data_IF_892274859111
#
_entry.id   IF_892274859111
#
_cell.length_a   1.000
_cell.length_b   1.000
_cell.length_c   1.000
_cell.angle_alpha   90.00
_cell.angle_beta   90.00
_cell.angle_gamma   90.00
#
_symmetry.space_group_name_H-M   'P 1'
#
loop_
_entity.id
_entity.type
_entity.pdbx_description
1 polymer ?
#
# COMPACT_ATOMS: atom_id res chain seq x y z
N UNK A 1 27.48 0.38 2.97
CA UNK A 1 26.31 -0.94 1.86
C UNK A 1 25.40 -0.23 2.35
N UNK A 2 24.25 0.57 1.26
CA UNK A 2 23.19 0.69 1.31
C UNK A 2 22.25 -0.20 1.14
N UNK A 3 21.56 -0.42 2.49
CA UNK A 3 20.11 -2.13 2.00
C UNK A 3 19.37 -1.38 1.04
N UNK A 4 19.24 -2.35 0.50
CA UNK A 4 18.47 -1.77 -0.68
C UNK A 4 17.08 -1.50 0.07
N UNK A 5 16.71 -2.14 0.77
CA UNK A 5 15.34 -2.06 1.54
C UNK A 5 15.62 -0.23 2.43
N UNK A 6 16.54 0.50 2.39
CA UNK A 6 16.85 1.60 3.15
C UNK A 6 16.66 2.98 1.91
N UNK A 7 16.40 2.48 0.88
CA UNK A 7 15.54 3.16 -0.28
C UNK A 7 14.48 3.80 0.70
N UNK A 8 13.41 4.61 0.36
CA UNK A 8 12.14 4.73 0.20
C UNK A 8 11.48 4.58 -0.88
N UNK A 9 10.45 3.65 -0.74
CA UNK A 9 9.56 3.39 -2.66
C UNK A 9 10.58 3.25 -3.91
N UNK A 10 11.07 2.01 -3.64
CA UNK A 10 11.52 1.69 -4.36
C UNK A 10 10.54 0.88 -6.04
N UNK A 11 9.65 0.65 -5.24
CA UNK A 11 8.88 0.85 -6.09
C UNK A 11 7.34 1.79 -6.15
N UNK A 12 7.16 2.36 -7.16
CA UNK A 12 6.08 3.13 -6.88
C UNK A 12 4.48 2.83 -6.33
N UNK A 13 3.61 3.90 -6.09
CA UNK A 13 2.38 3.88 -5.65
C UNK A 13 1.72 2.58 -5.75
N UNK A 14 1.49 2.26 -4.33
CA UNK A 14 0.94 0.82 -4.49
C UNK A 14 1.51 -0.71 -4.85
N UNK A 15 2.36 -0.02 -5.22
CA UNK A 15 3.82 -1.52 -5.01
C UNK A 15 4.14 -2.30 -3.82
N UNK A 16 5.04 -3.12 -4.07
CA UNK A 16 5.21 -3.64 -3.29
C UNK A 16 6.79 -4.12 -3.58
N UNK A 17 7.85 -4.63 -2.75
CA UNK A 17 9.29 -5.02 -2.84
C UNK A 17 9.35 -5.74 -1.95
N UNK A 18 9.96 -7.09 -3.09
CA UNK A 18 10.33 -8.32 -2.20
C UNK A 18 11.74 -8.87 -2.69
N UNK A 19 12.54 -8.82 -1.89
CA UNK A 19 14.01 -9.21 -1.96
C UNK A 19 14.39 -11.27 -2.59
N UNK A 20 12.96 -11.57 -2.24
CA UNK A 20 13.34 -12.93 -2.80
C UNK A 20 12.88 -13.35 -3.88
N UNK A 21 12.56 -12.18 -5.06
CA UNK A 21 11.75 -12.37 -6.15
C UNK A 21 12.94 -12.15 -7.00
N UNK A 22 12.81 -12.59 -8.25
CA UNK A 22 13.75 -12.11 -9.59
C UNK A 22 12.97 -10.91 -9.93
N UNK A 23 11.71 -10.27 -9.94
CA UNK A 23 11.48 -9.09 -10.18
C UNK A 23 10.91 -8.35 -8.50
N UNK A 24 11.70 -7.79 -8.19
CA UNK A 24 11.75 -7.04 -7.08
C UNK A 24 10.53 -6.23 -6.62
N UNK A 25 10.03 -5.72 -7.80
CA UNK A 25 8.62 -5.24 -7.76
C UNK A 25 7.28 -5.43 -8.17
N UNK A 26 6.49 -5.44 -7.62
CA UNK A 26 4.65 -6.38 -7.95
C UNK A 26 4.06 -5.52 -7.51
N UNK A 27 2.83 -5.08 -8.13
CA UNK A 27 1.61 -4.32 -7.48
C UNK A 27 1.22 -5.57 -6.69
N UNK A 28 0.00 -4.72 -5.49
CA UNK A 28 -0.62 -5.09 -4.08
C UNK A 28 -1.64 -6.27 -5.09
N UNK A 29 -2.10 -6.97 -4.33
CA UNK A 29 -3.11 -7.73 -4.61
C UNK A 29 -4.58 -7.05 -5.43
N UNK A 30 -5.20 -6.75 -5.80
CA UNK A 30 -6.00 -5.78 -6.99
C UNK A 30 -6.09 -5.05 -7.52
N UNK A 31 -4.29 -4.87 -7.91
CA UNK A 31 -3.46 -4.06 -8.44
C UNK A 31 -3.15 -4.01 -9.74
N UNK A 32 -2.73 -3.15 -10.70
CA UNK A 32 -2.41 -4.02 -12.08
C UNK A 32 -0.79 -2.24 -12.46
N UNK A 33 0.35 -2.83 -13.12
CA UNK A 33 0.70 -1.45 -13.90
C UNK A 33 0.38 -0.50 -14.61
N UNK A 34 0.42 0.78 -13.54
CA UNK A 34 -0.28 1.89 -14.28
C UNK A 34 0.43 2.08 -15.54
N UNK A 35 1.79 1.84 -15.92
CA UNK A 35 2.22 1.93 -17.39
C UNK A 35 2.80 0.37 -17.09
N UNK A 36 2.63 -0.05 -18.59
CA UNK A 36 2.96 -1.67 -18.64
C UNK A 36 4.37 -1.67 -18.97
N UNK A 37 4.60 -0.57 -20.59
CA UNK A 37 5.88 -0.78 -20.93
C UNK A 37 7.17 -0.12 -19.96
N UNK A 38 6.73 0.73 -18.80
CA UNK A 38 7.75 0.93 -18.13
C UNK A 38 7.88 0.12 -17.12
N UNK A 39 6.95 -0.93 -16.54
CA UNK A 39 6.94 -2.15 -15.78
C UNK A 39 7.59 -3.13 -16.15
N UNK A 40 7.59 -3.46 -17.45
CA UNK A 40 8.47 -4.52 -18.30
C UNK A 40 10.23 -4.44 -18.41
N UNK A 41 10.41 -3.10 -18.48
CA UNK A 41 11.70 -2.33 -18.64
C UNK A 41 12.04 -2.60 -17.37
N UNK A 42 11.61 -2.70 -16.20
CA UNK A 42 12.06 -2.92 -14.52
C UNK A 42 11.66 -1.86 -14.12
N UNK A 43 11.01 -0.05 -14.62
CA UNK A 43 10.41 0.98 -14.24
C UNK A 43 9.31 1.03 -13.60
N UNK A 44 9.60 1.16 -12.26
CA UNK A 44 8.02 1.18 -11.05
C UNK A 44 7.59 2.41 -10.90
N UNK A 45 8.22 3.50 -11.41
CA UNK A 45 8.09 4.94 -10.63
C UNK A 45 6.75 5.25 -10.76
N UNK A 46 5.84 4.76 -12.26
CA UNK A 46 4.37 5.44 -11.92
C UNK A 46 4.12 4.63 -11.74
N UNK A 47 4.04 3.15 -10.26
CA UNK A 47 3.37 2.61 -9.55
C UNK A 47 2.18 1.76 -10.60
N UNK A 48 1.08 1.53 -9.36
CA UNK A 48 0.54 0.76 -9.87
C UNK A 48 -1.02 0.98 -9.60
N UNK A 49 -2.13 0.87 -9.78
CA UNK A 49 -3.53 1.29 -9.58
C UNK A 49 -4.90 0.34 -9.76
N UNK A 50 -5.70 0.74 -9.79
CA UNK A 50 -6.47 -0.41 -9.11
C UNK A 50 -6.99 -1.43 -10.74
N UNK A 51 -7.27 -2.75 -10.98
CA UNK A 51 -7.54 -3.19 -11.34
C UNK A 51 -9.01 -3.28 -12.11
N UNK A 52 -10.15 -2.46 -11.44
CA UNK A 52 -11.39 -2.38 -11.21
C UNK A 52 -11.42 -1.08 -10.69
N UNK A 53 -12.77 -0.59 -10.98
CA UNK A 53 -12.66 0.87 -10.63
C UNK A 53 -13.25 0.71 -9.43
N UNK A 54 -13.10 1.89 -8.39
CA UNK A 54 -13.72 1.55 -6.73
C UNK A 54 -15.02 2.20 -6.97
N UNK A 55 -16.19 1.63 -6.29
CA UNK A 55 -17.34 2.32 -6.11
C UNK A 55 -17.58 2.66 -4.55
N UNK A 56 -17.34 3.28 -4.23
CA UNK A 56 -17.52 4.20 -2.70
C UNK A 56 -18.90 4.06 -1.97
N UNK A 57 -20.21 3.71 -3.41
CA UNK A 57 -21.46 3.51 -2.82
C UNK A 57 -21.44 2.36 -2.79
N UNK A 58 -20.79 1.37 -2.86
CA UNK A 58 -20.93 -0.12 -2.58
C UNK A 58 -19.84 -0.36 -1.85
N UNK A 59 -20.09 -1.68 -0.80
CA UNK A 59 -19.20 -1.81 0.13
C UNK A 59 -17.75 -2.46 -0.51
N UNK A 60 -16.63 -1.95 -1.12
CA UNK A 60 -15.19 -2.75 -1.00
C UNK A 60 -14.74 -3.05 -0.21
N UNK A 61 -14.44 -4.41 -0.52
CA UNK A 61 -13.77 -5.39 0.60
C UNK A 61 -11.98 -4.76 0.98
N UNK A 62 -11.80 -4.73 1.92
CA UNK A 62 -10.55 -4.64 2.19
C UNK A 62 -9.11 -5.45 2.44
N UNK A 63 -8.15 -5.96 1.56
CA UNK A 63 -7.19 -6.91 1.47
C UNK A 63 -6.35 -6.51 2.94
N UNK A 64 -6.29 -7.69 3.51
CA UNK A 64 -5.31 -7.78 4.44
C UNK A 64 -3.85 -7.77 4.36
N UNK A 65 -2.78 -7.18 3.93
CA UNK A 65 -1.74 -7.21 4.02
C UNK A 65 -0.87 -7.26 5.41
N UNK A 66 0.13 -8.23 5.20
CA UNK A 66 1.11 -8.11 6.41
C UNK A 66 2.73 -8.19 6.00
N UNK A 67 3.46 -8.01 7.06
CA UNK A 67 4.71 -7.63 6.92
C UNK A 67 5.22 -6.53 6.09
N UNK A 68 4.60 -5.53 6.08
CA UNK A 68 4.87 -4.51 5.38
C UNK A 68 5.40 -3.27 5.98
N UNK A 69 5.91 -2.44 5.87
CA UNK A 69 6.77 -1.47 6.51
C UNK A 69 5.47 -0.07 5.75
N UNK A 70 4.42 0.59 6.95
CA UNK A 70 3.51 1.66 7.18
C UNK A 70 4.34 2.63 5.49
N UNK A 71 3.55 3.25 4.38
CA UNK A 71 3.50 3.71 3.73
C UNK A 71 3.60 5.24 4.31
N UNK A 72 4.31 6.38 3.43
CA UNK A 72 4.32 7.50 3.74
C UNK A 72 3.11 8.03 4.67
N UNK A 73 3.19 8.37 6.04
CA UNK A 73 1.65 8.74 6.14
C UNK A 73 1.54 10.54 6.77
N UNK A 74 2.12 10.92 5.46
CA UNK A 74 1.78 12.52 5.67
C UNK A 74 0.51 13.29 5.18
N UNK A 75 -0.30 12.13 4.62
CA UNK A 75 -1.86 12.50 4.26
C UNK A 75 -2.54 11.32 4.96
N UNK A 76 -1.99 11.09 6.38
CA UNK A 76 -3.05 9.89 6.93
C UNK A 76 -3.24 10.99 8.05
N UNK A 77 -4.95 10.14 8.70
CA UNK A 77 -5.13 10.63 10.15
C UNK A 77 -5.20 9.68 11.34
N UNK A 78 -4.62 10.06 12.77
CA UNK A 78 -4.67 9.20 13.31
C UNK A 78 -5.72 9.04 14.47
N UNK A 79 -6.79 7.92 15.68
CA UNK A 79 -7.35 8.19 16.58
C UNK A 79 -7.04 6.86 17.80
N UNK A 80 -6.30 6.91 18.41
CA UNK A 80 -5.62 6.36 19.49
C UNK A 80 -7.10 5.84 20.31
N UNK A 81 -7.81 6.41 20.08
CA UNK A 81 -9.16 6.01 20.80
C UNK A 81 -10.15 4.99 20.42
N UNK A 82 -9.69 4.86 18.43
CA UNK A 82 -10.26 3.66 17.64
C UNK A 82 -10.25 2.59 17.67
N UNK A 83 -11.03 1.21 17.97
CA UNK A 83 -10.70 0.03 17.54
C UNK A 83 -10.06 -0.23 16.18
N UNK A 84 -9.74 -0.93 15.79
CA UNK A 84 -9.26 -1.39 14.25
C UNK A 84 -10.98 -1.56 13.36
N UNK A 85 -11.87 -2.16 13.84
CA UNK A 85 -13.08 -1.93 13.39
C UNK A 85 -14.23 -0.69 13.23
N UNK A 86 -13.74 0.41 14.19
CA UNK A 86 -14.38 1.08 13.82
C UNK A 86 -13.62 2.22 12.69
N UNK A 87 -12.01 2.04 13.02
CA UNK A 87 -11.12 2.39 11.72
C UNK A 87 -11.22 1.87 10.63
N UNK A 88 -11.83 1.06 10.03
CA UNK A 88 -12.41 0.41 8.96
C UNK A 88 -13.40 0.93 8.41
N UNK A 89 -14.99 0.81 9.42
CA UNK A 89 -15.87 1.52 9.07
C UNK A 89 -15.51 3.28 8.51
N UNK A 90 -14.60 3.77 9.06
CA UNK A 90 -14.77 4.89 9.09
C UNK A 90 -13.72 5.31 8.43
N UNK A 91 -12.87 4.72 7.42
CA UNK A 91 -12.38 4.29 6.70
C UNK A 91 -13.12 4.05 4.81
N UNK A 92 -14.03 3.14 5.45
CA UNK A 92 -15.36 2.80 4.56
C UNK A 92 -16.21 3.97 3.89
N UNK A 93 -16.45 4.72 4.80
CA UNK A 93 -17.31 6.26 4.58
C UNK A 93 -16.68 7.19 4.08
N UNK A 94 -15.28 7.47 4.24
CA UNK A 94 -14.55 8.17 3.17
C UNK A 94 -13.66 7.59 2.07
N UNK A 95 -14.31 8.09 0.77
CA UNK A 95 -14.16 7.59 -0.74
C UNK A 95 -12.50 8.35 -0.93
N UNK A 96 -11.43 9.15 0.17
CA UNK A 96 -10.35 9.36 0.08
C UNK A 96 -9.52 8.41 0.75
N UNK A 97 -9.94 7.47 1.62
CA UNK A 97 -9.72 6.32 2.25
C UNK A 97 -9.15 5.11 1.66
N UNK A 98 -8.10 4.85 1.12
CA UNK A 98 -7.41 3.55 0.33
C UNK A 98 -6.80 2.75 1.16
N UNK A 99 -6.52 2.82 2.84
CA UNK A 99 -6.18 1.90 3.30
C UNK A 99 -6.25 2.29 4.97
N UNK A 100 -6.07 1.12 5.92
CA UNK A 100 -6.28 1.52 7.65
C UNK A 100 -5.23 0.34 8.00
N UNK A 101 -5.14 0.63 9.54
CA UNK A 101 -3.95 0.11 10.22
C UNK A 101 -4.35 0.20 11.59
N UNK A 102 -3.86 -0.52 12.13
CA UNK A 102 -3.39 -0.27 13.98
C UNK A 102 -2.53 0.61 13.94
N UNK A 103 -2.44 1.61 15.18
CA UNK A 103 -1.28 2.35 15.44
C UNK A 103 0.14 1.57 16.15
N UNK A 104 0.03 0.61 16.38
CA UNK A 104 0.79 -0.40 17.27
C UNK A 104 1.71 -0.77 15.86
N UNK A 105 2.94 -0.01 15.78
CA UNK A 105 3.31 0.49 15.67
C UNK A 105 4.82 -0.68 16.50
N UNK A 106 4.90 -1.98 16.40
CA UNK A 106 6.51 -2.28 16.42
C UNK A 106 7.56 -1.79 15.83
N UNK A 107 8.09 -1.22 16.23
CA UNK A 107 9.29 -0.07 15.51
C UNK A 107 9.62 -1.32 14.45
N UNK A 108 9.73 -0.80 13.11
CA UNK A 108 10.58 -1.22 12.24
C UNK A 108 12.31 -1.81 12.63
N UNK A 109 12.08 -3.33 12.70
CA UNK A 109 13.39 -3.78 13.40
C UNK A 109 13.88 -3.38 12.45
N UNK A 110 15.21 -2.56 12.93
CA UNK A 110 16.71 -2.30 12.09
C UNK A 110 17.39 -3.74 11.77
#
# INVERSE_FOLDING_TARGET
>A
MVDACSCYGPCGPFGSYSMKSSLPCSCLEGFEPKVLEESNAGDWSSGCQHKMPLDCRTPDVFHKISGVIFPDTRRSWYNNSMSLEECEMTCRKDCACTAYAKLDIAKGRS
#
